data_IF_127489565742
#
_entry.id   IF_127489565742
#
_cell.length_a   1.000
_cell.length_b   1.000
_cell.length_c   1.000
_cell.angle_alpha   90.00
_cell.angle_beta   90.00
_cell.angle_gamma   90.00
#
_symmetry.space_group_name_H-M   'P 1'
#
loop_
_entity.id
_entity.type
_entity.pdbx_description
1 polymer ?
#
# COMPACT_ATOMS: atom_id res chain seq x y z
N UNK A 1 10.51 0.10 14.73
CA UNK A 1 11.00 -0.42 13.47
C UNK A 1 12.11 -1.21 12.49
N UNK A 2 12.32 0.45 12.00
CA UNK A 2 13.54 0.25 10.93
C UNK A 2 14.97 -0.10 11.68
N UNK A 3 15.04 0.61 12.58
CA UNK A 3 16.90 0.18 13.54
C UNK A 3 16.35 -1.71 13.69
N UNK A 4 15.06 -1.86 14.04
CA UNK A 4 15.60 -3.38 14.51
C UNK A 4 15.51 -4.59 13.72
N UNK A 5 14.75 -4.05 12.80
CA UNK A 5 14.84 -4.85 11.50
C UNK A 5 15.76 -4.82 10.08
N UNK A 6 16.51 -4.11 10.17
CA UNK A 6 17.48 -3.45 9.30
C UNK A 6 18.24 -4.32 8.56
N UNK A 7 18.87 -5.59 9.57
CA UNK A 7 19.82 -6.88 8.88
C UNK A 7 18.58 -8.03 8.02
N UNK A 8 17.62 -7.63 8.57
CA UNK A 8 16.61 -8.36 7.46
C UNK A 8 16.07 -7.60 5.95
N UNK A 9 16.61 -6.43 5.84
CA UNK A 9 15.69 -5.09 5.02
C UNK A 9 16.50 -5.57 3.81
N UNK A 10 16.31 -5.64 2.41
CA UNK A 10 16.71 -5.73 1.23
C UNK A 10 16.21 -4.34 0.45
N UNK A 11 17.51 -3.78 -0.29
CA UNK A 11 17.04 -2.73 -1.31
C UNK A 11 16.34 -2.91 -1.74
N UNK A 12 15.55 -1.55 -1.71
CA UNK A 12 14.70 -1.20 -3.19
C UNK A 12 14.34 -2.10 -4.66
N UNK A 13 13.34 -2.61 -5.31
CA UNK A 13 12.06 -2.51 -4.69
C UNK A 13 11.60 -4.25 -3.92
N UNK A 14 12.93 -4.83 -3.01
CA UNK A 14 12.64 -6.34 -2.25
C UNK A 14 11.96 -5.94 -1.25
N UNK A 15 12.23 -5.11 -0.46
CA UNK A 15 11.62 -4.72 0.86
C UNK A 15 11.46 -3.26 1.00
N UNK A 16 10.18 -2.96 1.34
CA UNK A 16 9.67 -1.36 2.08
C UNK A 16 9.39 -1.62 2.87
N UNK A 17 9.62 -0.43 3.60
CA UNK A 17 9.32 -0.59 5.37
C UNK A 17 8.67 0.96 5.24
N UNK A 18 7.57 0.86 6.21
CA UNK A 18 6.97 2.33 6.62
C UNK A 18 6.04 2.23 7.68
N UNK A 19 7.16 2.69 9.27
CA UNK A 19 6.05 2.76 10.46
C UNK A 19 6.15 1.29 10.58
N UNK A 20 4.78 0.38 10.76
CA UNK A 20 4.52 -0.82 11.31
C UNK A 20 4.27 -1.88 9.98
N UNK A 21 3.95 -1.22 8.18
CA UNK A 21 3.41 -1.89 7.42
C UNK A 21 5.02 -2.31 6.66
N UNK A 22 4.84 -3.57 6.30
CA UNK A 22 6.05 -4.21 6.11
C UNK A 22 5.30 -4.83 4.28
N UNK A 23 6.33 -4.65 3.02
CA UNK A 23 6.03 -5.16 2.01
C UNK A 23 7.27 -5.95 1.68
N UNK A 24 6.90 -7.12 0.87
CA UNK A 24 8.28 -8.08 0.49
C UNK A 24 7.68 -8.26 -0.71
N UNK A 25 8.75 -8.30 -1.54
CA UNK A 25 8.54 -8.55 -3.33
C UNK A 25 10.03 -10.46 -3.25
N UNK A 26 9.60 -11.06 -3.83
CA UNK A 26 10.00 -12.30 -4.21
C UNK A 26 9.94 -12.55 -5.90
N UNK A 27 10.81 -13.12 -6.07
CA UNK A 27 10.96 -13.53 -7.70
C UNK A 27 10.10 -15.19 -7.36
N UNK A 28 10.27 -15.73 -6.37
CA UNK A 28 9.98 -17.31 -6.72
C UNK A 28 9.20 -17.22 -5.21
N UNK A 29 8.18 -18.03 -5.02
CA UNK A 29 7.65 -18.37 -3.87
C UNK A 29 8.32 -19.25 -2.44
N UNK A 30 9.28 -20.19 -3.13
CA UNK A 30 9.69 -20.60 -1.83
C UNK A 30 10.90 -19.32 -1.45
N UNK A 31 10.98 -18.49 -2.00
CA UNK A 31 12.12 -17.46 -1.26
C UNK A 31 10.87 -16.26 0.03
N UNK A 32 9.76 -16.23 -1.09
CA UNK A 32 9.00 -15.37 -0.11
C UNK A 32 8.30 -15.62 1.61
N UNK A 33 8.12 -17.37 1.19
CA UNK A 33 8.13 -18.34 2.73
C UNK A 33 9.20 -18.10 3.54
N UNK A 34 10.72 -18.18 3.12
CA UNK A 34 11.77 -18.09 3.44
C UNK A 34 12.04 -16.66 3.88
N UNK A 35 11.60 -15.36 3.36
CA UNK A 35 11.78 -14.32 4.18
C UNK A 35 10.60 -14.05 5.44
N UNK A 36 9.18 -14.04 5.24
CA UNK A 36 8.72 -14.42 5.47
C UNK A 36 8.59 -15.21 7.18
N UNK A 37 9.61 -15.90 7.03
CA UNK A 37 9.76 -17.08 8.29
C UNK A 37 10.94 -16.23 8.70
N UNK A 38 12.24 -15.52 8.26
CA UNK A 38 12.86 -14.68 8.61
C UNK A 38 12.11 -13.47 9.78
N UNK A 39 11.63 -12.99 8.75
CA UNK A 39 11.00 -11.64 9.38
C UNK A 39 9.56 -11.96 10.58
N UNK A 40 9.41 -13.13 11.22
CA UNK A 40 8.60 -13.92 11.75
C UNK A 40 9.70 -14.15 13.24
N UNK A 41 10.85 -14.45 12.98
CA UNK A 41 11.80 -14.82 13.84
C UNK A 41 11.88 -13.70 14.38
N UNK A 42 12.55 -12.89 13.42
CA UNK A 42 13.14 -11.46 13.68
C UNK A 42 12.33 -10.45 14.64
N UNK A 43 11.42 -10.88 14.22
CA UNK A 43 10.27 -9.71 15.06
C UNK A 43 10.28 -10.53 16.83
N UNK A 44 10.04 -12.05 16.58
CA UNK A 44 9.64 -12.56 18.01
C UNK A 44 10.61 -12.05 19.18
N UNK A 45 11.82 -11.42 18.56
CA UNK A 45 12.98 -11.41 19.35
C UNK A 45 12.92 -10.27 19.98
N UNK A 46 11.82 -9.37 19.65
CA UNK A 46 11.92 -8.09 19.98
C UNK A 46 10.39 -8.21 20.26
N UNK A 47 9.96 -9.30 20.83
CA UNK A 47 8.45 -9.50 21.18
C UNK A 47 7.47 -8.88 20.51
N UNK A 48 7.58 -8.50 18.72
CA UNK A 48 6.83 -8.18 17.72
C UNK A 48 6.39 -9.40 17.09
N UNK A 49 5.24 -9.17 16.78
CA UNK A 49 4.17 -10.49 16.24
C UNK A 49 3.78 -10.21 14.89
N UNK A 50 4.01 -10.65 13.92
CA UNK A 50 3.15 -10.73 12.35
C UNK A 50 1.54 -10.79 12.81
N UNK A 51 0.44 -9.74 12.14
CA UNK A 51 -0.79 -10.04 11.90
C UNK A 51 -1.16 -10.70 10.58
N UNK A 52 -1.07 -12.14 10.53
CA UNK A 52 -1.61 -13.07 9.51
C UNK A 52 -2.70 -12.59 8.92
N UNK A 53 -3.82 -12.37 9.51
CA UNK A 53 -5.25 -12.50 9.16
C UNK A 53 -5.26 -10.50 8.34
N UNK A 54 -4.25 -9.63 8.47
CA UNK A 54 -3.99 -8.66 7.83
C UNK A 54 -3.32 -8.80 6.70
N UNK A 55 -2.22 -9.52 6.56
CA UNK A 55 -1.30 -9.73 5.57
C UNK A 55 -2.10 -11.05 4.85
N UNK A 56 -1.84 -9.92 3.15
CA UNK A 56 -2.04 -10.62 1.92
C UNK A 56 -1.15 -10.96 1.10
N UNK A 57 -1.05 -11.78 0.35
CA UNK A 57 -0.03 -11.71 -0.45
C UNK A 57 -0.58 -11.94 -2.08
N UNK A 58 0.41 -11.51 -3.07
CA UNK A 58 -0.33 -11.15 -4.83
C UNK A 58 0.47 -12.14 -5.80
N UNK A 59 0.45 -12.69 -6.05
CA UNK A 59 1.30 -14.03 -7.21
C UNK A 59 0.39 -13.46 -8.92
N UNK A 60 1.59 -13.12 -9.85
CA UNK A 60 1.37 -12.88 -10.91
C UNK A 60 1.04 -14.19 -11.35
N UNK A 61 1.51 -15.13 -11.35
CA UNK A 61 1.26 -16.43 -11.80
C UNK A 61 -0.24 -17.25 -11.51
N UNK A 62 -1.10 -17.07 -12.86
CA UNK A 62 -2.19 -18.27 -13.36
C UNK A 62 -2.32 -19.25 -12.64
N UNK A 63 -1.78 -19.95 -12.62
CA UNK A 63 -1.51 -21.41 -12.53
C UNK A 63 -1.14 -21.47 -10.92
N UNK A 64 -0.85 -20.61 -9.73
CA UNK A 64 0.15 -21.10 -8.66
C UNK A 64 -1.43 -20.90 -7.73
N UNK A 65 -2.27 -21.96 -8.23
CA UNK A 65 -3.56 -22.57 -7.14
C UNK A 65 -3.33 -23.06 -5.64
N UNK A 66 -2.38 -22.71 -5.26
CA UNK A 66 -1.73 -23.05 -3.63
C UNK A 66 -1.59 -22.00 -2.90
N UNK A 67 -2.53 -22.65 -1.55
CA UNK A 67 -2.31 -21.45 -0.06
C UNK A 67 -1.26 -21.58 0.00
N UNK A 68 -0.43 -20.22 -0.13
CA UNK A 68 0.57 -20.34 0.79
C UNK A 68 0.39 -20.32 2.01
N UNK A 69 1.34 -21.21 3.06
CA UNK A 69 1.17 -21.66 4.09
C UNK A 69 1.83 -21.42 4.65
N UNK A 70 2.14 -20.31 5.15
CA UNK A 70 3.23 -19.54 6.37
C UNK A 70 2.93 -19.90 7.68
N UNK A 71 4.18 -20.63 8.60
CA UNK A 71 3.82 -20.74 9.74
C UNK A 71 2.41 -21.79 10.12
N UNK A 72 1.72 -22.32 9.03
CA UNK A 72 0.58 -23.33 9.40
C UNK A 72 -0.49 -22.80 8.97
N UNK A 73 -0.47 -21.07 8.82
CA UNK A 73 -1.61 -20.47 8.51
C UNK A 73 -1.69 -19.69 7.40
N UNK A 74 -2.61 -20.11 6.66
CA UNK A 74 -3.18 -19.60 5.11
C UNK A 74 -3.05 -18.42 5.11
N UNK A 75 -2.05 -17.25 4.19
CA UNK A 75 -2.59 -16.04 3.66
C UNK A 75 -3.30 -15.81 3.13
N UNK A 76 -4.40 -15.08 2.94
CA UNK A 76 -4.94 -14.63 2.32
C UNK A 76 -4.68 -13.86 0.49
N UNK A 77 -4.94 -14.92 -0.36
CA UNK A 77 -4.39 -14.28 -1.52
C UNK A 77 -5.44 -13.07 -2.09
N UNK A 78 -4.43 -12.13 -3.15
CA UNK A 78 -5.82 -10.64 -3.24
C UNK A 78 -5.28 -11.07 -5.02
N UNK A 79 -6.49 -10.16 -5.91
CA UNK A 79 -6.04 -9.77 -6.75
C UNK A 79 -5.48 -8.28 -6.90
N UNK A 80 -5.89 -7.15 -6.15
CA UNK A 80 -4.93 -6.31 -5.36
C UNK A 80 -4.55 -5.66 -4.31
N UNK A 81 -3.06 -5.59 -4.56
CA UNK A 81 -2.35 -5.32 -3.51
C UNK A 81 -1.89 -4.06 -3.27
N UNK A 82 -2.48 -3.92 -2.11
CA UNK A 82 -2.09 -2.26 -1.77
C UNK A 82 -0.84 -2.38 -0.44
N UNK A 83 -0.74 -0.65 -1.17
CA UNK A 83 0.84 -0.20 -0.15
C UNK A 83 0.73 1.22 -0.07
N UNK A 84 0.93 1.41 0.86
CA UNK A 84 0.72 2.71 1.14
C UNK A 84 -0.19 4.04 0.07
N UNK A 85 -1.66 3.55 0.13
CA UNK A 85 -2.45 4.11 -0.66
C UNK A 85 -1.94 3.91 -2.15
N UNK A 86 -0.60 3.16 -2.39
CA UNK A 86 -1.16 2.80 -3.97
C UNK A 86 -1.29 0.94 -4.13
N UNK A 87 -1.96 0.81 -5.22
CA UNK A 87 -1.79 -0.76 -5.64
C UNK A 87 -1.48 -0.91 -6.83
N UNK A 88 -1.48 -2.59 -6.46
CA UNK A 88 -0.76 -2.90 -7.63
C UNK A 88 -1.75 -4.25 -8.31
N UNK A 89 -2.21 -4.64 -9.31
CA UNK A 89 -3.13 -4.98 -9.40
C UNK A 89 -2.07 -6.46 -9.84
N UNK A 90 -2.70 -8.27 -9.90
CA UNK A 90 -1.93 -9.74 -10.51
C UNK A 90 -1.99 -9.30 -11.37
N UNK A 91 -2.61 -8.60 -12.71
CA UNK A 91 -2.25 -8.59 -14.29
C UNK A 91 -1.13 -7.91 -14.57
N UNK A 92 -0.83 -7.19 -13.46
CA UNK A 92 0.14 -5.57 -14.16
C UNK A 92 -0.33 -4.82 -14.42
N UNK A 93 -1.85 -4.89 -14.61
CA UNK A 93 -2.85 -3.21 -15.07
C UNK A 93 -2.58 -2.09 -14.08
N UNK A 94 -2.22 -0.75 -14.52
CA UNK A 94 -2.67 0.17 -13.83
C UNK A 94 -4.01 0.47 -13.84
N UNK A 95 -4.88 0.29 -14.35
CA UNK A 95 -6.43 0.69 -14.75
C UNK A 95 -7.06 0.63 -13.19
N UNK A 96 -6.41 -0.03 -12.29
CA UNK A 96 -7.22 -0.19 -11.08
C UNK A 96 -6.13 0.68 -10.13
N UNK A 97 -5.15 1.21 -9.99
CA UNK A 97 -4.87 2.18 -9.66
C UNK A 97 -5.25 3.54 -9.99
N UNK A 98 -5.16 3.84 -11.24
CA UNK A 98 -6.12 4.90 -11.74
C UNK A 98 -7.54 4.85 -11.27
N UNK A 99 -8.42 4.20 -11.46
CA UNK A 99 -9.69 4.02 -10.90
C UNK A 99 -9.75 4.80 -9.69
N UNK A 100 -9.06 3.75 -8.63
CA UNK A 100 -8.62 4.06 -6.86
C UNK A 100 -8.48 5.50 -7.29
N UNK A 101 -7.78 6.32 -7.44
CA UNK A 101 -7.37 7.58 -7.61
C UNK A 101 -8.46 8.51 -7.90
N UNK A 102 -8.70 8.25 -9.30
CA UNK A 102 -9.59 9.01 -9.85
C UNK A 102 -11.35 8.63 -8.57
N UNK A 103 -11.59 7.77 -8.10
CA UNK A 103 -12.25 7.90 -6.84
C UNK A 103 -12.09 8.11 -5.92
N UNK A 104 -11.14 8.10 -5.21
CA UNK A 104 -10.51 9.23 -4.28
C UNK A 104 -10.57 10.71 -4.51
N UNK A 105 -10.19 10.97 -5.67
CA UNK A 105 -10.45 12.42 -5.79
C UNK A 105 -12.27 13.52 -5.85
N UNK A 106 -12.18 12.03 -6.79
CA UNK A 106 -14.17 12.41 -6.58
C UNK A 106 -14.71 12.36 -5.08
N UNK A 107 -14.15 11.21 -4.50
CA UNK A 107 -14.79 11.28 -3.15
C UNK A 107 -14.11 12.63 -2.16
N UNK A 108 -13.22 12.98 -2.15
CA UNK A 108 -13.16 14.50 -1.80
C UNK A 108 -13.43 15.65 -2.34
N UNK A 109 -13.74 15.55 -3.52
CA UNK A 109 -14.48 16.48 -4.30
C UNK A 109 -15.97 16.80 -3.85
N UNK A 110 -16.75 15.71 -3.60
CA UNK A 110 -18.06 15.62 -2.97
C UNK A 110 -18.36 15.98 -1.51
N UNK A 111 -17.11 15.71 -1.12
CA UNK A 111 -17.10 15.99 1.00
C UNK A 111 -16.86 17.73 1.06
N UNK A 112 -16.23 18.41 0.00
CA UNK A 112 -16.11 19.77 0.08
C UNK A 112 -16.99 20.76 -1.17
N UNK A 113 -18.30 19.81 -1.95
CA UNK A 113 -18.81 20.62 -2.93
C UNK A 113 -20.01 21.25 -1.76
N UNK A 114 -20.16 20.99 -0.54
CA UNK A 114 -20.92 22.16 0.20
C UNK A 114 -20.16 23.42 0.93
N UNK A 115 -18.91 23.26 0.77
CA UNK A 115 -18.24 24.13 1.08
C UNK A 115 -17.84 25.32 -0.11
N UNK A 116 -17.20 24.52 -1.12
CA UNK A 116 -17.23 24.95 -2.87
C UNK A 116 -18.36 26.19 -3.59
N UNK A 117 -19.17 25.14 -3.18
CA UNK A 117 -20.54 25.81 -3.51
C UNK A 117 -21.38 26.64 -2.85
N UNK A 118 -20.80 26.64 -1.99
CA UNK A 118 -21.89 27.52 -0.60
C UNK A 118 -21.77 28.89 -1.25
N UNK A 119 -22.85 30.06 -1.84
CA UNK A 119 -22.29 31.28 -2.22
C UNK A 119 -22.18 32.23 -0.88
N UNK A 120 -22.28 31.96 0.35
CA UNK A 120 -21.65 32.92 1.72
C UNK A 120 -20.61 32.72 1.81
N UNK A 121 -19.93 31.78 1.31
CA UNK A 121 -18.46 31.82 1.65
C UNK A 121 -17.43 32.81 0.61
N UNK A 122 -16.64 33.02 0.84
CA UNK A 122 -15.55 33.96 0.52
C UNK A 122 -15.01 33.18 -0.60
N UNK A 123 -14.82 33.74 -2.29
CA UNK A 123 -14.18 33.37 -2.63
C UNK A 123 -12.43 32.75 -2.53
N UNK A 124 -11.89 34.09 -1.75
CA UNK A 124 -10.40 33.79 -1.09
C UNK A 124 -10.35 32.36 -0.27
N UNK A 125 -11.69 32.34 0.30
CA UNK A 125 -11.34 31.12 1.29
C UNK A 125 -11.67 29.94 0.68
N UNK A 126 -12.31 29.74 -0.28
CA UNK A 126 -12.78 28.58 -1.22
C UNK A 126 -11.16 28.44 -2.25
N UNK A 127 -10.64 29.27 -2.62
CA UNK A 127 -9.71 29.22 -3.49
C UNK A 127 -8.05 28.74 -2.97
N UNK A 128 -7.98 28.71 -1.42
CA UNK A 128 -7.58 28.78 -0.35
C UNK A 128 -7.36 26.99 -0.45
N UNK A 129 -8.83 26.68 0.14
CA UNK A 129 -9.36 25.09 0.43
C UNK A 129 -9.05 24.77 -1.04
N UNK A 130 -9.40 24.77 -2.54
CA UNK A 130 -9.06 24.29 -3.50
C UNK A 130 -7.50 24.05 -3.61
N UNK A 131 -6.91 25.02 -3.32
CA UNK A 131 -5.05 25.44 -4.19
C UNK A 131 -4.83 24.40 -2.64
N UNK A 132 -5.04 23.94 -1.44
CA UNK A 132 -4.26 23.13 -0.31
C UNK A 132 -4.73 21.55 -0.58
N UNK A 133 -6.42 21.36 -0.92
CA UNK A 133 -6.94 20.05 -1.30
C UNK A 133 -6.42 19.69 -2.51
N UNK A 134 -6.96 20.00 -4.12
CA UNK A 134 -6.34 19.50 -5.21
C UNK A 134 -4.70 19.72 -5.41
N UNK A 135 -4.06 20.99 -5.03
CA UNK A 135 -2.83 20.80 -5.58
C UNK A 135 -2.33 19.92 -4.86
N UNK A 136 -2.65 19.29 -3.57
CA UNK A 136 -1.24 18.46 -2.64
C UNK A 136 -1.64 17.31 -3.06
N UNK A 137 -3.03 16.84 -3.68
CA UNK A 137 -3.19 15.81 -3.99
C UNK A 137 -2.01 15.56 -5.55
N UNK A 138 -2.59 16.60 -6.26
CA UNK A 138 -1.45 16.92 -7.50
C UNK A 138 0.29 16.55 -7.13
N UNK A 139 0.84 16.63 -6.07
CA UNK A 139 1.70 16.56 -5.38
C UNK A 139 2.64 15.29 -4.58
N UNK A 140 1.26 14.71 -4.59
CA UNK A 140 1.40 13.17 -3.94
C UNK A 140 1.56 12.37 -5.91
N UNK A 141 0.87 12.59 -7.03
CA UNK A 141 1.04 11.83 -7.88
C UNK A 141 2.49 12.14 -8.32
N UNK A 142 2.83 13.39 -8.34
CA UNK A 142 4.50 14.21 -9.20
C UNK A 142 5.26 13.43 -8.10
N UNK A 143 5.32 12.89 -7.23
CA UNK A 143 6.69 12.42 -6.41
C UNK A 143 7.05 11.11 -6.29
N UNK A 144 6.37 10.37 -7.30
CA UNK A 144 6.65 8.80 -7.47
C UNK A 144 7.38 8.78 -8.96
N UNK A 145 7.58 9.82 -9.31
CA UNK A 145 8.55 10.03 -10.28
C UNK A 145 9.66 11.12 -10.28
N UNK A 146 10.69 11.34 -9.57
CA UNK A 146 11.83 11.60 -9.45
C UNK A 146 12.69 11.03 -8.95
#
# INVERSE_FOLDING_TARGET
MDAITRYLQQPVPWTLLYADDVMLACEDKDDLERQMQAWCDGLARFGLKLNFKKTEYLTTDVNESGSNKINGTELARTSVFKYLGSAIASDGGLMVEVNLRVSAAWSNWRSLTGVLCDRKITEHLKSMIYRTVVLFLKSMIYRTVE
#
